data_IF_203749452693
#
_entry.id   IF_203749452693
#
_cell.length_a   1.000
_cell.length_b   1.000
_cell.length_c   1.000
_cell.angle_alpha   90.00
_cell.angle_beta   90.00
_cell.angle_gamma   90.00
#
_symmetry.space_group_name_H-M   'P 1'
#
loop_
_entity.id
_entity.type
_entity.pdbx_description
1 polymer ?
#
# COMPACT_ATOMS: atom_id res chain seq x y z
N UNK A 1 25.62 4.70 -2.48
CA UNK A 1 24.50 4.52 -3.81
C UNK A 1 23.17 4.49 -3.09
N UNK A 2 22.40 4.95 -3.77
CA UNK A 2 20.76 5.06 -3.28
C UNK A 2 20.14 3.71 -3.26
N UNK A 3 19.76 3.55 -1.93
CA UNK A 3 19.29 2.25 -2.02
C UNK A 3 17.20 3.03 -2.92
N UNK A 4 17.29 2.57 -3.76
CA UNK A 4 15.92 1.99 -4.41
C UNK A 4 14.94 1.54 -3.65
N UNK A 5 13.71 1.81 -3.39
CA UNK A 5 12.56 1.12 -2.99
C UNK A 5 12.29 0.06 -3.79
N UNK A 6 12.34 -0.94 -4.02
CA UNK A 6 11.62 -2.17 -5.08
C UNK A 6 10.36 -1.87 -5.14
N UNK A 7 9.68 -2.01 -3.75
CA UNK A 7 8.23 -1.74 -3.72
C UNK A 7 7.40 -0.42 -4.09
N UNK A 8 6.44 -0.83 -5.09
CA UNK A 8 5.79 0.61 -5.84
C UNK A 8 6.87 1.37 -6.74
N UNK A 9 8.01 0.91 -6.75
CA UNK A 9 8.87 1.80 -7.75
C UNK A 9 9.48 0.81 -9.27
N UNK A 10 9.32 -0.51 -8.98
CA UNK A 10 9.45 -1.86 -9.65
C UNK A 10 8.34 -2.52 -9.98
N UNK A 11 7.99 -2.97 -11.04
CA UNK A 11 6.96 -3.71 -11.39
C UNK A 11 7.32 -5.15 -10.96
N UNK A 12 6.08 -5.81 -11.02
CA UNK A 12 5.96 -7.01 -9.97
C UNK A 12 5.27 -7.57 -9.15
N UNK A 13 4.82 -8.40 -8.68
CA UNK A 13 3.95 -8.79 -7.40
C UNK A 13 4.78 -9.01 -6.25
N UNK A 14 3.99 -8.30 -5.41
CA UNK A 14 3.88 -8.78 -4.31
C UNK A 14 2.45 -9.29 -3.11
N UNK A 15 3.68 -10.01 -2.54
CA UNK A 15 2.52 -11.49 -1.34
C UNK A 15 2.58 -10.34 0.11
N UNK A 16 1.44 -10.43 0.77
CA UNK A 16 1.49 -9.61 2.04
C UNK A 16 0.70 -10.76 3.31
N UNK A 17 0.89 -10.13 4.32
CA UNK A 17 -0.11 -10.67 5.77
C UNK A 17 -0.01 -9.73 6.72
N UNK A 18 -1.23 -10.11 7.20
CA UNK A 18 -1.38 -8.57 8.76
C UNK A 18 -2.66 -9.25 9.35
N UNK A 19 -2.36 -7.90 10.23
CA UNK A 19 -3.65 -8.15 11.53
C UNK A 19 -4.40 -6.65 10.87
N UNK A 20 -5.91 -6.59 11.22
CA UNK A 20 -6.53 -5.09 11.34
C UNK A 20 -7.35 -5.44 12.61
N UNK A 21 -7.02 -4.21 13.46
CA UNK A 21 -7.36 -4.10 14.51
C UNK A 21 -8.70 -2.74 14.78
N UNK A 22 -9.47 -2.74 15.50
CA UNK A 22 -10.16 -1.71 16.01
C UNK A 22 -10.30 -1.05 17.09
N UNK A 23 -9.81 0.39 17.03
CA UNK A 23 -9.93 0.85 18.33
C UNK A 23 -10.58 0.98 19.22
N UNK A 24 -12.13 0.45 18.99
CA UNK A 24 -13.41 0.60 19.93
C UNK A 24 -13.59 -1.28 20.57
N UNK A 25 -12.34 -2.27 19.63
CA UNK A 25 -12.91 -3.68 20.75
C UNK A 25 -11.12 -4.16 20.40
N UNK A 26 -10.86 -5.31 21.15
CA UNK A 26 -9.89 -6.30 21.01
C UNK A 26 -9.45 -6.92 19.98
N UNK A 27 -10.88 -7.29 19.10
CA UNK A 27 -10.70 -8.33 17.76
C UNK A 27 -9.83 -7.48 16.90
N UNK A 28 -9.39 -8.75 16.29
CA UNK A 28 -8.43 -8.83 15.47
C UNK A 28 -8.70 -9.38 14.21
N UNK A 29 -9.28 -9.22 13.17
CA UNK A 29 -9.07 -9.76 11.83
C UNK A 29 -7.56 -10.26 10.89
N UNK A 30 -7.47 -11.61 10.90
CA UNK A 30 -6.47 -12.20 9.73
C UNK A 30 -6.41 -11.48 7.85
N UNK A 31 -5.37 -10.95 7.32
CA UNK A 31 -5.74 -10.38 6.03
C UNK A 31 -4.36 -11.02 5.40
N UNK A 32 -4.60 -11.29 4.17
CA UNK A 32 -3.98 -11.54 3.20
C UNK A 32 -3.89 -10.29 2.25
N UNK A 33 -2.42 -10.29 1.50
CA UNK A 33 -2.51 -8.90 0.35
C UNK A 33 -1.68 -9.49 -0.57
N UNK A 34 -2.04 -8.91 -2.07
CA UNK A 34 -1.58 -9.18 -2.96
C UNK A 34 -1.14 -7.77 -3.92
N UNK A 35 -0.03 -7.74 -4.28
CA UNK A 35 0.05 -6.11 -4.86
C UNK A 35 0.21 -6.40 -6.34
N UNK A 36 -0.20 -6.32 -7.48
CA UNK A 36 0.42 -6.23 -8.43
C UNK A 36 0.54 -4.57 -8.96
N UNK A 37 2.01 -4.31 -9.27
CA UNK A 37 2.66 -3.50 -9.44
C UNK A 37 2.60 -3.17 -11.09
N UNK A 38 2.04 -2.65 -11.69
CA UNK A 38 2.39 -2.69 -13.33
C UNK A 38 3.39 -1.48 -13.84
N UNK A 39 3.61 -1.66 -15.01
CA UNK A 39 4.45 -1.05 -15.76
C UNK A 39 4.60 0.60 -15.66
N UNK A 40 5.40 1.13 -15.19
CA UNK A 40 5.60 2.49 -15.22
C UNK A 40 5.55 3.12 -16.79
N UNK A 41 4.33 3.09 -17.01
CA UNK A 41 4.04 3.56 -18.81
C UNK A 41 4.93 4.87 -19.21
N UNK A 42 5.23 4.65 -20.21
CA UNK A 42 6.52 5.35 -21.00
C UNK A 42 6.71 6.90 -19.70
N UNK A 43 8.07 7.03 -19.86
CA UNK A 43 8.69 8.24 -19.88
C UNK A 43 8.56 9.40 -20.77
N UNK A 44 7.91 9.72 -20.50
CA UNK A 44 7.91 11.12 -21.33
C UNK A 44 8.35 12.40 -20.09
N UNK A 45 9.97 12.20 -20.50
CA UNK A 45 10.39 13.55 -20.23
C UNK A 45 9.32 14.12 -18.18
N UNK A 46 10.15 13.29 -17.65
CA UNK A 46 10.07 13.62 -16.05
C UNK A 46 8.97 13.57 -15.15
N UNK A 47 8.12 12.89 -15.61
CA UNK A 47 6.58 12.45 -15.04
C UNK A 47 6.66 10.86 -14.86
N UNK A 48 7.63 10.17 -13.58
CA UNK A 48 7.35 8.41 -13.69
C UNK A 48 6.09 8.51 -13.04
N UNK A 49 4.71 8.07 -13.67
CA UNK A 49 3.76 7.47 -12.86
C UNK A 49 3.91 5.55 -12.92
N UNK A 50 3.63 5.41 -11.63
CA UNK A 50 3.24 4.01 -11.69
C UNK A 50 1.61 3.37 -11.17
N UNK A 51 0.80 2.20 -11.76
CA UNK A 51 -0.49 2.05 -11.21
C UNK A 51 -0.10 0.50 -11.03
N UNK A 52 -0.85 0.66 -9.97
CA UNK A 52 -0.69 -0.36 -9.18
C UNK A 52 -2.39 -1.22 -8.85
N UNK A 53 -2.59 -2.64 -9.00
CA UNK A 53 -3.92 -3.17 -7.97
C UNK A 53 -3.06 -3.92 -6.74
N UNK A 54 -4.00 -3.53 -5.50
CA UNK A 54 -3.70 -4.09 -4.48
C UNK A 54 -5.28 -4.62 -4.22
N UNK A 55 -5.25 -6.52 -3.97
CA UNK A 55 -6.42 -7.11 -3.63
C UNK A 55 -6.00 -7.69 -2.52
N UNK A 56 -7.07 -7.29 -1.25
CA UNK A 56 -7.41 -7.62 0.18
C UNK A 56 -8.21 -8.66 0.67
N UNK A 57 -7.88 -10.19 1.25
CA UNK A 57 -8.45 -11.03 1.31
C UNK A 57 -8.51 -11.31 3.23
N UNK A 58 -9.64 -11.89 3.71
CA UNK A 58 -9.89 -11.59 5.45
C UNK A 58 -9.95 -13.06 5.54
N UNK A 59 -9.43 -13.53 6.21
CA UNK A 59 -9.65 -15.19 6.91
C UNK A 59 -10.87 -15.58 7.22
N UNK A 60 -11.62 -15.13 7.56
CA UNK A 60 -12.69 -15.00 7.75
C UNK A 60 -14.15 -15.05 7.54
N UNK A 61 -13.95 -13.99 6.74
CA UNK A 61 -14.69 -13.47 5.52
C UNK A 61 -14.75 -14.29 4.21
N UNK A 62 -15.36 -15.30 3.88
CA UNK A 62 -15.26 -15.84 2.96
C UNK A 62 -15.55 -15.73 1.24
N UNK A 63 -16.00 -14.78 0.94
CA UNK A 63 -16.57 -13.86 0.02
C UNK A 63 -15.86 -12.44 -0.08
N UNK A 64 -15.41 -11.81 1.01
CA UNK A 64 -14.72 -10.18 1.03
C UNK A 64 -13.62 -10.32 0.25
N UNK A 65 -13.57 -10.10 -1.26
CA UNK A 65 -12.00 -9.19 -1.37
C UNK A 65 -12.30 -7.94 -1.73
N UNK A 66 -11.62 -7.07 -1.00
CA UNK A 66 -11.22 -5.50 -0.88
C UNK A 66 -10.55 -5.26 -2.20
N UNK A 67 -10.47 -4.56 -3.32
CA UNK A 67 -9.41 -4.10 -4.66
C UNK A 67 -9.84 -2.25 -4.14
N UNK A 68 -8.11 -2.40 -4.02
CA UNK A 68 -7.75 -1.03 -4.39
C UNK A 68 -6.69 -0.49 -5.36
N UNK A 69 -7.17 0.55 -6.40
CA UNK A 69 -6.53 0.44 -7.39
C UNK A 69 -5.34 2.00 -7.13
N UNK A 70 -4.41 2.36 -7.09
CA UNK A 70 -3.67 2.81 -6.84
C UNK A 70 -2.47 3.68 -8.07
N UNK A 71 -2.20 4.78 -8.14
CA UNK A 71 -1.94 5.78 -8.85
C UNK A 71 -0.89 6.28 -8.61
N UNK A 72 0.74 6.45 -8.50
CA UNK A 72 1.66 7.13 -8.04
C UNK A 72 1.87 8.27 -9.18
N UNK A 73 2.07 9.29 -8.74
CA UNK A 73 2.35 10.52 -9.60
C UNK A 73 3.63 11.12 -9.06
N UNK A 74 4.17 12.13 -9.78
CA UNK A 74 5.01 13.31 -9.64
C UNK A 74 6.19 12.65 -8.42
N UNK A 75 6.50 11.67 -9.23
CA UNK A 75 7.59 10.70 -8.17
C UNK A 75 9.19 11.39 -7.82
N UNK A 76 9.05 12.07 -7.06
CA UNK A 76 10.22 12.81 -7.04
C UNK A 76 11.62 12.06 -6.36
N UNK A 77 12.33 12.60 -5.64
CA UNK A 77 13.83 12.10 -5.24
C UNK A 77 13.32 11.48 -3.37
N UNK A 78 11.91 12.38 -3.32
CA UNK A 78 11.88 12.18 -1.68
C UNK A 78 10.46 12.04 -1.28
N UNK A 79 9.31 12.65 -2.58
CA UNK A 79 8.13 13.06 -2.40
C UNK A 79 7.56 11.81 -3.98
N UNK A 80 6.39 12.02 -3.60
CA UNK A 80 5.28 11.57 -4.93
C UNK A 80 3.97 11.51 -3.89
N UNK A 81 2.81 12.06 -5.55
CA UNK A 81 1.69 12.12 -4.87
C UNK A 81 0.82 10.65 -5.12
N UNK A 82 -0.23 10.32 -4.39
CA UNK A 82 -1.01 8.81 -4.35
C UNK A 82 -2.49 9.26 -4.29
N UNK A 83 -3.05 8.21 -5.53
CA UNK A 83 -4.55 8.77 -5.74
C UNK A 83 -5.00 6.88 -5.63
N UNK A 84 -5.50 6.80 -4.43
CA UNK A 84 -6.58 5.41 -4.32
C UNK A 84 -8.23 5.45 -4.62
N UNK A 85 -8.38 4.58 -5.49
CA UNK A 85 -10.12 4.47 -6.34
C UNK A 85 -10.10 3.23 -4.99
N UNK A 86 -11.63 2.76 -4.70
CA UNK A 86 -11.62 1.51 -4.03
C UNK A 86 -13.57 2.06 -3.96
N UNK A 87 -14.47 0.93 -4.62
CA UNK A 87 -15.58 0.84 -4.55
C UNK A 87 -15.92 1.21 -3.58
N UNK A 88 -16.05 1.00 -2.20
CA UNK A 88 -16.49 1.46 -0.93
C UNK A 88 -16.12 2.96 -0.01
N UNK A 89 -14.89 3.80 -0.46
CA UNK A 89 -14.42 4.51 -0.05
C UNK A 89 -14.03 5.98 -1.42
N UNK A 90 -14.35 5.64 -2.36
CA UNK A 90 -14.19 6.22 -4.09
C UNK A 90 -12.76 6.33 -4.24
N UNK A 91 -13.05 7.73 -4.75
CA UNK A 91 -11.05 8.28 -4.84
C UNK A 91 -10.92 9.18 -4.21
N UNK A 92 -9.52 8.99 -3.77
CA UNK A 92 -8.79 9.77 -2.84
C UNK A 92 -7.80 10.04 -2.84
N UNK A 93 -7.07 11.19 -2.58
CA UNK A 93 -5.79 11.97 -2.82
C UNK A 93 -4.92 11.86 -1.85
N UNK A 94 -3.59 11.82 -2.05
CA UNK A 94 -2.66 11.63 -0.82
C UNK A 94 -1.34 12.23 -1.12
N UNK A 95 -0.61 12.25 -0.43
CA UNK A 95 0.71 12.70 -0.46
C UNK A 95 1.79 11.25 0.46
N UNK A 96 2.89 11.10 -0.26
CA UNK A 96 4.02 10.50 0.49
C UNK A 96 5.58 10.75 0.50
N UNK A 97 5.93 10.13 0.80
CA UNK A 97 7.21 10.53 1.17
C UNK A 97 8.18 9.17 1.18
N UNK A 98 9.70 9.28 0.41
CA UNK A 98 11.07 8.15 0.06
C UNK A 98 11.50 8.43 1.16
N UNK A 99 12.00 7.78 1.65
CA UNK A 99 13.23 7.84 2.52
C UNK A 99 14.07 6.71 2.07
N UNK A 100 15.17 6.26 2.95
CA UNK A 100 16.39 5.36 2.87
C UNK A 100 15.79 4.01 2.56
N UNK A 101 14.93 3.89 4.28
CA UNK A 101 14.63 2.39 4.48
C UNK A 101 13.38 2.42 4.75
N UNK A 102 12.59 3.52 4.83
CA UNK A 102 10.86 4.01 4.73
C UNK A 102 10.32 4.33 3.08
N UNK A 103 9.47 3.87 3.03
CA UNK A 103 7.91 4.40 2.27
C UNK A 103 6.78 4.99 3.04
N UNK A 104 6.44 6.18 2.91
CA UNK A 104 5.02 6.31 3.32
C UNK A 104 4.08 7.49 2.74
N UNK A 105 2.60 6.94 2.93
CA UNK A 105 1.89 8.18 2.25
C UNK A 105 0.71 8.48 3.64
N UNK A 106 -0.12 9.56 3.11
CA UNK A 106 -1.41 9.73 3.58
C UNK A 106 -2.11 10.41 3.27
N UNK A 107 -3.52 10.28 3.65
CA UNK A 107 -4.83 10.53 2.93
C UNK A 107 -5.32 11.76 4.12
N UNK A 108 -5.52 12.96 3.67
CA UNK A 108 -5.61 13.91 4.47
C UNK A 108 -7.25 14.54 3.91
N UNK A 109 -7.79 15.29 4.43
CA UNK A 109 -9.00 16.30 4.48
C UNK A 109 -10.27 15.13 3.04
N UNK A 110 -10.31 14.28 3.57
CA UNK A 110 -11.33 13.16 2.50
C UNK A 110 -12.54 12.86 3.76
N UNK A 111 -13.97 12.77 3.58
CA UNK A 111 -14.72 12.85 3.84
C UNK A 111 -14.77 11.48 4.35
N UNK A 112 -14.53 10.42 3.95
CA UNK A 112 -14.49 8.70 3.72
C UNK A 112 -13.69 8.33 4.61
N UNK A 113 -11.78 8.72 4.35
CA UNK A 113 -11.07 8.36 5.25
C UNK A 113 -10.21 9.22 5.60
N UNK A 114 -9.53 9.20 6.77
CA UNK A 114 -8.13 9.98 6.87
C UNK A 114 -7.19 9.10 7.85
N UNK A 115 -5.84 9.02 7.14
CA UNK A 115 -4.91 8.20 7.91
C UNK A 115 -3.76 7.79 7.02
N UNK A 116 -2.90 7.30 7.30
CA UNK A 116 -1.01 6.73 6.89
C UNK A 116 -0.99 5.83 6.62
N UNK A 117 -0.14 5.31 6.14
CA UNK A 117 0.34 3.82 5.73
C UNK A 117 2.12 4.39 5.71
N UNK A 118 3.16 3.40 6.38
CA UNK A 118 4.45 3.23 6.81
C UNK A 118 5.03 1.68 6.22
N UNK A 119 5.83 1.92 5.29
CA UNK A 119 6.35 0.64 4.91
C UNK A 119 7.99 1.04 4.83
N UNK A 120 8.43 0.02 6.12
CA UNK A 120 9.59 -0.25 6.67
C UNK A 120 10.62 -1.29 6.00
N UNK A 121 11.90 -1.36 5.07
CA UNK A 121 12.57 -2.27 4.60
C UNK A 121 13.68 -2.75 5.27
N UNK A 122 13.24 -4.39 5.41
CA UNK A 122 13.97 -5.20 6.54
C UNK A 122 15.39 -5.69 5.71
N UNK A 123 16.08 -6.04 6.04
CA UNK A 123 17.67 -6.08 5.55
C UNK A 123 17.73 -7.77 4.80
N UNK A 124 16.30 -8.49 4.55
CA UNK A 124 15.65 -9.75 4.27
C UNK A 124 15.29 -8.95 2.39
N UNK A 125 15.13 -7.98 2.46
CA UNK A 125 14.33 -7.08 1.44
C UNK A 125 12.88 -7.30 1.30
N UNK A 126 12.37 -7.66 2.34
CA UNK A 126 10.76 -7.36 2.86
C UNK A 126 10.67 -6.34 3.09
N UNK A 127 9.29 -5.54 3.65
CA UNK A 127 8.74 -4.75 4.50
C UNK A 127 7.81 -5.11 5.41
N UNK A 128 8.13 -4.71 6.84
CA UNK A 128 7.60 -4.48 7.79
C UNK A 128 6.29 -3.07 7.28
N UNK A 129 5.12 -3.23 7.69
CA UNK A 129 3.82 -2.45 7.21
C UNK A 129 2.96 -1.75 8.58
N UNK A 130 2.75 -0.74 8.48
CA UNK A 130 1.75 -0.47 9.58
C UNK A 130 1.10 0.59 9.11
N UNK A 131 -0.58 1.15 9.62
CA UNK A 131 -1.30 1.96 8.75
C UNK A 131 -2.01 1.88 9.83
N UNK A 132 -2.95 3.47 10.27
CA UNK A 132 -4.09 3.68 10.59
C UNK A 132 -4.85 4.39 9.64
N UNK A 133 -6.54 4.39 9.98
CA UNK A 133 -7.37 5.03 8.95
C UNK A 133 -8.26 4.89 10.09
N UNK A 134 -9.22 6.57 9.85
CA UNK A 134 -10.39 6.79 10.61
C UNK A 134 -11.58 7.09 10.06
N UNK A 135 -12.37 6.34 9.74
CA UNK A 135 -13.70 6.41 9.52
C UNK A 135 -14.57 7.99 9.96
N UNK A 136 -15.28 8.09 8.95
CA UNK A 136 -16.14 9.28 9.03
C UNK A 136 -16.53 9.12 10.28
N UNK A 137 -17.05 8.13 11.26
CA UNK A 137 -17.89 8.15 12.23
C UNK A 137 -16.85 7.84 13.47
N UNK A 138 -15.50 8.31 13.41
CA UNK A 138 -14.37 8.58 14.35
C UNK A 138 -14.00 6.78 14.65
N UNK A 139 -14.51 5.67 13.58
CA UNK A 139 -13.63 4.43 14.12
C UNK A 139 -12.06 3.94 13.39
N UNK A 140 -11.44 4.06 14.50
CA UNK A 140 -10.01 4.01 14.22
C UNK A 140 -9.70 2.34 13.51
N UNK A 141 -9.08 2.14 12.66
CA UNK A 141 -8.78 0.82 12.01
C UNK A 141 -7.23 0.89 12.56
N UNK A 142 -6.57 0.09 12.81
CA UNK A 142 -5.03 -0.19 13.04
C UNK A 142 -4.53 -1.27 12.32
N UNK A 143 -3.80 -1.36 11.12
CA UNK A 143 -3.17 -2.38 10.56
C UNK A 143 -1.51 -2.28 10.52
N UNK A 144 -0.89 -3.41 11.23
CA UNK A 144 0.44 -4.39 11.01
C UNK A 144 0.24 -5.49 10.37
N UNK A 145 1.56 -5.50 9.11
CA UNK A 145 1.85 -6.55 8.66
C UNK A 145 3.21 -6.54 7.76
N UNK A 146 3.17 -7.49 6.64
CA UNK A 146 4.79 -7.71 6.08
C UNK A 146 4.43 -7.59 4.75
N UNK A 147 4.95 -7.57 3.69
CA UNK A 147 4.70 -7.79 2.52
C UNK A 147 6.66 -8.13 2.13
N UNK A 148 6.28 -9.43 1.03
CA UNK A 148 7.41 -9.78 0.25
C UNK A 148 7.05 -9.87 -1.32
N UNK A 149 8.37 -9.72 -2.00
CA UNK A 149 8.21 -9.88 -3.54
C UNK A 149 7.71 -11.13 -3.56
N UNK A 150 6.85 -11.65 -4.96
CA UNK A 150 6.72 -13.20 -5.44
C UNK A 150 7.67 -13.22 -6.34
N UNK A 151 8.09 -14.30 -5.55
CA UNK A 151 9.70 -14.64 -6.08
C UNK A 151 8.97 -16.42 -7.18
N UNK A 152 9.45 -15.69 -8.42
CA UNK A 152 8.98 -16.72 -9.53
C UNK A 152 9.96 -18.07 -9.39
N UNK A 153 9.83 -19.41 -9.13
CA UNK A 153 10.52 -20.44 -8.97
C UNK A 153 10.40 -20.50 -10.66
N UNK A 154 11.92 -19.99 -11.61
CA UNK A 154 12.27 -20.92 -12.94
C UNK A 154 11.87 -21.98 -12.87
N UNK A 155 11.16 -22.86 -13.27
CA UNK A 155 10.39 -24.41 -13.39
C UNK A 155 11.72 -24.54 -14.79
N UNK A 156 12.94 -25.02 -13.79
CA UNK A 156 13.92 -25.66 -15.09
C UNK A 156 13.54 -26.88 -15.62
#
# INVERSE_FOLDING_TARGET
MSVKHPFFLCPGEWLGEGKIGFSASDEELQFYTHWNILDSGDVQLGQKNVRCTQEVEMQDAADEKMFNRFHFTEIGIQSFKILLENEQIGTVFGEGIIEKDKVAWEFRGHPHIEGFEVYTLGENGEYEFHAEYISPEGYRSIINGRIWKKQYSKKS
#
